data_IF_288479931154
#
_entry.id   IF_288479931154
#
_cell.length_a   1.000
_cell.length_b   1.000
_cell.length_c   1.000
_cell.angle_alpha   90.00
_cell.angle_beta   90.00
_cell.angle_gamma   90.00
#
_symmetry.space_group_name_H-M   'P 1'
#
loop_
_entity.id
_entity.type
_entity.pdbx_description
1 polymer ?
#
# COMPACT_ATOMS: atom_id res chain seq x y z
N UNK A 1 -26.55 -40.96 -5.84
CA UNK A 1 -26.03 -39.73 -6.31
C UNK A 1 -25.23 -39.56 -5.65
N UNK A 2 -23.56 -39.08 -5.69
CA UNK A 2 -22.95 -38.95 -4.40
C UNK A 2 -23.14 -37.82 -3.97
N UNK A 3 -23.26 -37.43 -2.60
CA UNK A 3 -23.62 -36.02 -1.88
C UNK A 3 -22.45 -35.28 -2.34
N UNK A 4 -22.47 -34.17 -3.08
CA UNK A 4 -21.34 -33.19 -2.88
C UNK A 4 -21.23 -32.11 -1.92
N UNK A 5 -20.81 -32.55 -0.68
CA UNK A 5 -20.81 -31.75 0.38
C UNK A 5 -19.58 -30.71 -0.05
N UNK A 6 -20.25 -29.55 -0.50
CA UNK A 6 -20.16 -28.34 -0.79
C UNK A 6 -18.63 -28.18 0.26
N UNK A 7 -17.36 -28.18 -0.57
CA UNK A 7 -15.94 -27.63 0.35
C UNK A 7 -16.43 -26.48 1.16
N UNK A 8 -16.22 -26.54 2.84
CA UNK A 8 -16.31 -25.22 3.20
C UNK A 8 -15.28 -24.07 2.99
N UNK A 9 -15.01 -23.43 2.80
CA UNK A 9 -14.57 -22.15 2.14
C UNK A 9 -13.49 -22.54 4.32
N UNK A 10 -12.18 -22.36 3.82
CA UNK A 10 -11.23 -22.34 4.84
C UNK A 10 -10.52 -20.88 5.04
N UNK A 11 -11.65 -20.55 5.63
CA UNK A 11 -11.81 -18.76 6.46
C UNK A 11 -10.52 -18.70 7.26
N UNK A 12 -9.46 -17.83 6.88
CA UNK A 12 -8.30 -17.52 7.69
C UNK A 12 -8.59 -16.22 8.38
N UNK A 13 -7.68 -15.70 9.43
CA UNK A 13 -7.66 -14.07 10.55
C UNK A 13 -8.77 -13.95 11.04
N UNK A 14 -9.68 -15.53 11.70
CA UNK A 14 -11.13 -14.93 12.36
C UNK A 14 -12.36 -15.54 11.38
N UNK A 15 -11.92 -15.43 10.51
CA UNK A 15 -13.32 -15.14 9.32
C UNK A 15 -13.61 -13.89 8.93
N UNK A 16 -14.89 -13.65 8.20
CA UNK A 16 -15.01 -12.23 8.41
C UNK A 16 -15.84 -11.51 9.10
N UNK A 17 -15.78 -11.98 10.84
CA UNK A 17 -15.66 -11.21 11.41
C UNK A 17 -14.41 -10.74 12.21
N UNK A 18 -13.13 -11.57 12.11
CA UNK A 18 -12.37 -10.86 12.47
C UNK A 18 -11.81 -10.01 11.47
N UNK A 19 -11.70 -10.47 9.78
CA UNK A 19 -11.39 -9.34 8.69
C UNK A 19 -11.68 -8.05 9.07
N UNK A 20 -13.12 -7.65 9.19
CA UNK A 20 -13.90 -6.65 9.79
C UNK A 20 -13.00 -5.73 10.64
N UNK A 21 -12.66 -6.90 12.04
CA UNK A 21 -12.02 -6.02 12.99
C UNK A 21 -10.58 -5.98 12.79
N UNK A 22 -9.92 -6.33 12.09
CA UNK A 22 -9.04 -5.75 11.81
C UNK A 22 -8.43 -4.60 11.07
N UNK A 23 -9.58 -4.92 9.71
CA UNK A 23 -10.04 -3.59 9.12
C UNK A 23 -10.35 -2.20 9.77
N UNK A 24 -11.20 -2.13 10.94
CA UNK A 24 -11.31 -1.33 11.48
C UNK A 24 -10.24 -1.07 12.77
N UNK A 25 -9.76 -1.83 13.37
CA UNK A 25 -9.24 -1.52 14.45
C UNK A 25 -7.47 -1.24 14.16
N UNK A 26 -6.78 -1.66 13.34
CA UNK A 26 -5.88 -2.06 12.57
C UNK A 26 -5.38 -0.23 12.10
N UNK A 27 -6.23 1.08 11.67
CA UNK A 27 -5.68 1.90 11.52
C UNK A 27 -6.21 2.88 12.33
N UNK A 28 -7.13 2.30 13.51
CA UNK A 28 -6.98 3.11 15.05
C UNK A 28 -6.06 2.83 15.56
N UNK A 29 -5.68 2.02 15.95
CA UNK A 29 -4.37 1.39 16.17
C UNK A 29 -2.84 2.42 15.90
N UNK A 30 -2.97 2.37 14.85
CA UNK A 30 -1.87 3.12 13.89
C UNK A 30 -2.01 4.38 14.16
N UNK A 31 -3.06 5.39 14.44
CA UNK A 31 -3.22 6.39 14.45
C UNK A 31 -3.17 6.65 16.05
N UNK A 32 -3.30 6.13 16.78
CA UNK A 32 -3.21 5.69 18.36
C UNK A 32 -1.57 6.01 18.38
N UNK A 33 -1.27 4.87 18.47
CA UNK A 33 0.72 4.54 18.38
C UNK A 33 1.53 5.97 18.05
N UNK A 34 0.73 6.96 16.95
CA UNK A 34 1.58 7.88 15.90
C UNK A 34 1.09 9.11 17.05
N UNK A 35 -0.27 9.26 17.09
CA UNK A 35 -0.37 10.48 18.62
C UNK A 35 0.21 10.16 19.64
N UNK A 36 0.28 8.63 19.72
CA UNK A 36 1.53 8.31 21.51
C UNK A 36 2.78 8.94 21.06
N UNK A 37 3.13 8.74 19.99
CA UNK A 37 4.71 8.87 19.80
C UNK A 37 4.91 10.66 19.75
N UNK A 38 3.93 11.58 19.40
CA UNK A 38 3.71 12.55 19.02
C UNK A 38 4.22 13.28 20.45
N UNK A 39 2.80 12.79 21.71
CA UNK A 39 2.91 13.71 22.54
C UNK A 39 3.20 12.73 24.32
N UNK A 40 3.87 11.37 23.54
CA UNK A 40 3.88 10.88 25.16
C UNK A 40 2.91 10.11 26.02
N UNK A 41 1.34 10.89 25.59
CA UNK A 41 0.21 10.14 26.27
C UNK A 41 -0.62 9.21 26.07
N UNK A 42 -1.45 8.36 25.73
CA UNK A 42 -2.83 7.93 25.27
C UNK A 42 -3.64 8.54 25.47
N UNK A 43 -4.26 9.55 24.43
CA UNK A 43 -5.65 10.46 24.85
C UNK A 43 -6.33 9.41 23.70
N UNK A 44 -7.54 8.97 23.62
CA UNK A 44 -8.46 8.38 22.60
C UNK A 44 -8.92 10.21 21.94
N UNK A 45 -9.39 11.02 22.63
CA UNK A 45 -10.26 12.17 22.36
C UNK A 45 -9.56 12.76 21.50
N UNK A 46 -8.50 12.76 20.73
CA UNK A 46 -7.31 13.08 19.93
C UNK A 46 -6.43 12.42 18.82
N UNK A 47 -7.73 11.50 18.90
CA UNK A 47 -6.62 10.15 17.77
C UNK A 47 -6.24 10.91 16.38
N UNK A 48 -7.57 11.48 15.80
CA UNK A 48 -7.67 12.42 14.65
C UNK A 48 -6.87 13.35 14.49
N UNK A 49 -5.75 13.45 13.49
CA UNK A 49 -4.99 14.67 13.43
C UNK A 49 -5.99 15.80 13.66
N UNK A 50 -5.54 16.82 13.97
CA UNK A 50 -6.56 18.28 13.66
C UNK A 50 -6.91 18.26 12.57
N UNK A 51 -7.83 19.45 12.03
CA UNK A 51 -8.59 19.68 11.06
C UNK A 51 -7.51 20.24 9.92
N UNK A 52 -6.76 20.52 10.67
CA UNK A 52 -5.72 21.56 9.91
C UNK A 52 -4.90 20.55 8.78
N UNK A 53 -5.26 19.27 9.01
CA UNK A 53 -4.88 18.11 8.02
C UNK A 53 -5.27 18.96 6.48
N UNK A 54 -6.38 19.01 6.18
CA UNK A 54 -6.80 19.50 4.95
C UNK A 54 -6.51 20.45 4.48
N UNK A 55 -5.91 21.50 5.72
CA UNK A 55 -5.17 22.60 4.87
C UNK A 55 -3.48 22.49 5.24
N UNK A 56 -3.10 21.57 5.02
CA UNK A 56 -1.36 21.11 5.28
C UNK A 56 -1.47 20.39 3.64
N UNK A 57 -1.62 20.74 2.70
CA UNK A 57 -1.63 19.86 1.58
C UNK A 57 -0.93 19.48 0.88
N UNK A 58 0.59 19.72 2.06
CA UNK A 58 1.89 19.15 1.53
C UNK A 58 1.97 17.88 1.74
N UNK A 59 1.04 17.31 3.08
CA UNK A 59 1.22 15.74 3.21
C UNK A 59 0.27 15.27 2.22
N UNK A 60 -0.40 15.72 1.69
CA UNK A 60 -1.21 14.56 0.96
C UNK A 60 -0.59 14.98 -0.65
N UNK A 61 0.11 15.67 -0.72
CA UNK A 61 1.26 15.87 -2.15
C UNK A 61 2.25 15.44 -2.24
N UNK A 62 2.90 15.04 -0.87
CA UNK A 62 3.93 14.96 -0.34
C UNK A 62 3.80 12.96 -0.95
N UNK A 63 2.67 12.22 0.24
CA UNK A 63 1.90 11.11 -0.60
C UNK A 63 1.61 11.10 -2.08
N UNK A 64 1.30 11.62 -2.68
CA UNK A 64 0.83 11.30 -3.74
C UNK A 64 2.20 11.56 -4.93
N UNK A 65 2.79 12.32 -4.58
CA UNK A 65 4.09 12.91 -5.28
C UNK A 65 5.00 11.73 -5.21
N UNK A 66 5.32 11.10 -3.97
CA UNK A 66 5.83 9.76 -3.51
C UNK A 66 5.67 8.48 -4.22
N UNK A 67 4.60 8.28 -4.06
CA UNK A 67 3.59 7.21 -4.41
C UNK A 67 3.98 7.01 -6.04
N UNK A 68 3.55 8.30 -6.86
CA UNK A 68 3.70 8.57 -7.81
C UNK A 68 5.19 8.41 -8.82
N UNK A 69 5.71 8.78 -7.77
CA UNK A 69 7.65 9.36 -8.25
C UNK A 69 7.85 7.32 -8.32
N UNK A 70 7.45 6.56 -7.20
CA UNK A 70 8.00 4.90 -7.35
C UNK A 70 7.29 4.53 -8.59
N UNK A 71 6.21 4.55 -8.67
CA UNK A 71 5.38 3.92 -9.51
C UNK A 71 6.22 4.45 -11.06
N UNK A 72 6.36 5.53 -10.96
CA UNK A 72 7.26 6.09 -12.33
C UNK A 72 8.67 4.98 -12.85
N UNK A 73 9.63 5.06 -11.22
CA UNK A 73 10.93 4.77 -11.30
C UNK A 73 10.48 3.25 -11.64
N UNK A 74 9.70 2.24 -11.11
CA UNK A 74 9.36 0.98 -11.71
C UNK A 74 8.80 0.87 -12.71
N UNK A 75 8.32 1.47 -13.44
CA UNK A 75 8.31 1.45 -15.30
C UNK A 75 9.82 1.68 -16.25
N UNK A 76 10.19 3.03 -15.30
CA UNK A 76 10.90 3.58 -16.38
C UNK A 76 12.93 3.36 -16.05
N UNK A 77 12.71 2.56 -15.05
CA UNK A 77 14.50 2.33 -15.01
C UNK A 77 14.46 1.15 -15.51
N UNK A 78 16.20 0.83 -15.93
CA UNK A 78 16.22 -0.58 -16.84
C UNK A 78 16.61 -1.91 -15.34
N UNK A 79 15.58 -2.75 -16.18
CA UNK A 79 15.48 -4.14 -15.09
C UNK A 79 15.51 -5.36 -15.68
N UNK A 80 15.79 -6.63 -14.57
CA UNK A 80 16.25 -7.70 -14.88
C UNK A 80 14.48 -8.32 -14.82
N UNK A 81 13.92 -9.22 -16.09
CA UNK A 81 12.51 -9.75 -15.53
C UNK A 81 12.82 -10.79 -15.49
N UNK A 82 12.35 -11.30 -14.42
CA UNK A 82 12.13 -12.76 -13.44
C UNK A 82 10.85 -13.11 -13.66
N UNK A 83 10.72 -14.48 -13.75
CA UNK A 83 9.41 -15.05 -13.79
C UNK A 83 9.18 -15.68 -12.76
N UNK A 84 7.95 -15.23 -12.64
CA UNK A 84 7.23 -15.47 -10.70
C UNK A 84 6.86 -16.93 -11.34
N UNK A 85 6.58 -17.31 -10.05
CA UNK A 85 5.91 -18.79 -9.70
C UNK A 85 4.94 -19.28 -10.77
N UNK A 86 4.56 -20.64 -10.80
CA UNK A 86 3.31 -20.76 -11.87
C UNK A 86 1.86 -20.51 -11.21
N UNK A 87 1.27 -20.15 -12.24
CA UNK A 87 -0.22 -19.49 -11.85
C UNK A 87 -1.25 -20.67 -11.73
N UNK A 88 -2.10 -21.04 -10.38
CA UNK A 88 -2.85 -22.06 -10.33
C UNK A 88 -3.68 -22.13 -11.59
N UNK A 89 -4.00 -21.89 -12.24
CA UNK A 89 -4.83 -21.46 -13.18
C UNK A 89 -4.82 -23.14 -14.56
N UNK A 90 -4.02 -24.10 -14.08
CA UNK A 90 -3.35 -25.41 -14.60
C UNK A 90 -2.63 -25.34 -16.00
N UNK A 91 -2.90 -23.82 -16.38
CA UNK A 91 -1.87 -23.54 -17.80
C UNK A 91 -0.51 -23.35 -17.77
N UNK A 92 0.06 -23.84 -16.85
CA UNK A 92 1.37 -24.00 -16.72
C UNK A 92 2.24 -22.16 -16.86
N UNK A 93 1.58 -21.28 -17.11
CA UNK A 93 1.89 -19.76 -16.97
C UNK A 93 2.67 -19.19 -15.58
N UNK A 94 3.55 -18.10 -16.40
CA UNK A 94 4.34 -17.62 -15.36
C UNK A 94 4.10 -15.93 -15.53
N UNK A 95 3.95 -15.16 -14.59
CA UNK A 95 3.84 -13.98 -15.14
C UNK A 95 5.84 -13.42 -14.93
N UNK A 96 5.70 -12.24 -16.02
CA UNK A 96 7.22 -11.49 -15.76
C UNK A 96 6.79 -10.41 -14.81
N UNK A 97 7.91 -10.33 -13.89
CA UNK A 97 8.15 -9.25 -13.25
C UNK A 97 9.61 -8.23 -13.54
N UNK A 98 9.08 -6.72 -13.94
CA UNK A 98 10.54 -6.14 -13.77
C UNK A 98 11.03 -5.92 -12.55
N UNK A 99 12.40 -5.95 -12.04
CA UNK A 99 12.86 -5.83 -10.66
C UNK A 99 14.31 -5.14 -10.56
N UNK A 100 13.62 -3.92 -10.50
CA UNK A 100 14.43 -2.70 -10.19
C UNK A 100 14.86 -1.99 -8.95
N UNK A 101 14.32 -2.43 -7.67
CA UNK A 101 14.11 -1.88 -6.72
C UNK A 101 15.24 -1.57 -5.78
N UNK A 102 16.42 -2.10 -6.16
CA UNK A 102 17.46 -1.40 -5.51
C UNK A 102 18.29 -0.25 -6.29
N UNK A 103 17.78 -0.18 -7.60
CA UNK A 103 18.09 1.12 -8.59
C UNK A 103 16.81 2.66 -8.60
N UNK A 104 15.78 1.69 -8.06
CA UNK A 104 14.80 2.84 -7.52
C UNK A 104 15.46 3.89 -6.41
N UNK A 105 15.39 2.41 -5.13
CA UNK A 105 15.83 2.94 -3.83
C UNK A 105 17.07 4.14 -4.03
N UNK A 106 17.98 3.68 -4.35
CA UNK A 106 19.70 4.74 -4.92
C UNK A 106 18.91 6.02 -5.34
N UNK A 107 18.25 5.58 -6.82
CA UNK A 107 18.04 6.67 -7.46
C UNK A 107 16.95 7.77 -6.38
N UNK A 108 15.80 7.32 -5.70
CA UNK A 108 14.97 8.28 -4.99
C UNK A 108 15.92 9.24 -4.06
N UNK A 109 17.01 8.03 -2.76
CA UNK A 109 17.64 8.31 -2.34
C UNK A 109 18.69 10.05 -2.63
N UNK A 110 19.10 9.79 -3.50
CA UNK A 110 19.87 10.99 -5.14
C UNK A 110 18.41 12.16 -5.30
N UNK A 111 17.20 11.75 -5.27
CA UNK A 111 16.31 12.93 -5.78
C UNK A 111 16.09 13.45 -4.62
N UNK A 112 16.00 12.54 -3.22
CA UNK A 112 15.50 13.10 -1.82
C UNK A 112 16.91 14.07 -1.48
N UNK A 113 18.21 14.21 -1.60
CA UNK A 113 19.76 14.83 -1.23
C UNK A 113 19.28 15.33 0.35
N UNK A 114 19.40 13.85 1.16
CA UNK A 114 19.89 13.80 2.67
C UNK A 114 20.70 15.02 2.53
N UNK A 115 20.80 16.11 3.14
CA UNK A 115 22.04 17.29 4.13
C UNK A 115 21.93 17.21 5.05
N UNK A 116 23.48 16.40 5.61
CA UNK A 116 23.31 16.99 6.83
C UNK A 116 24.55 18.65 6.78
N UNK A 117 23.75 18.85 7.91
CA UNK A 117 24.43 20.29 7.90
C UNK A 117 25.87 20.25 7.67
N UNK A 118 26.82 20.71 7.33
CA UNK A 118 28.31 20.66 6.72
C UNK A 118 28.75 20.99 5.46
N UNK A 119 28.28 20.41 4.71
CA UNK A 119 29.24 20.68 3.67
C UNK A 119 28.36 20.93 2.06
N UNK A 120 29.37 22.07 1.20
CA UNK A 120 28.93 22.63 0.34
C UNK A 120 28.69 21.83 -1.04
N UNK A 121 27.28 21.38 -1.71
CA UNK A 121 27.05 20.88 -2.55
C UNK A 121 27.25 21.33 -3.65
N UNK A 122 28.51 21.60 -4.55
CA UNK A 122 28.43 22.08 -5.67
C UNK A 122 27.69 21.75 -6.97
N UNK A 123 27.02 20.45 -6.98
CA UNK A 123 26.43 20.25 -8.00
C UNK A 123 24.73 19.28 -8.30
N UNK A 124 23.86 19.50 -8.83
CA UNK A 124 22.27 18.73 -8.86
C UNK A 124 21.56 18.72 -7.59
N UNK A 125 20.75 19.60 -7.72
CA UNK A 125 19.57 19.93 -6.44
C UNK A 125 18.33 19.24 -6.55
N UNK A 126 17.60 18.35 -6.82
CA UNK A 126 16.10 17.96 -6.26
C UNK A 126 15.62 17.65 -5.15
N UNK A 127 14.54 18.59 -4.79
CA UNK A 127 13.58 18.33 -3.52
C UNK A 127 15.00 18.10 -2.14
N UNK A 128 15.02 19.09 -1.29
CA UNK A 128 15.57 19.03 -0.05
C UNK A 128 14.24 18.86 0.52
N UNK A 129 14.08 17.32 0.91
CA UNK A 129 12.87 17.21 2.08
C UNK A 129 13.74 16.85 3.66
N UNK A 130 13.32 18.03 4.26
CA UNK A 130 13.87 18.31 5.72
C UNK A 130 12.58 16.75 6.43
N UNK A 131 14.15 15.94 6.84
CA UNK A 131 13.74 14.69 7.81
C UNK A 131 12.73 14.94 8.55
N UNK A 132 13.49 16.40 9.17
CA UNK A 132 12.36 16.96 10.46
C UNK A 132 10.67 16.87 10.13
N UNK A 133 10.66 17.67 9.25
CA UNK A 133 9.35 17.80 8.34
C UNK A 133 8.81 16.03 8.44
N UNK A 134 8.93 15.27 8.25
CA UNK A 134 8.33 14.08 8.15
C UNK A 134 8.03 13.59 9.72
N UNK A 135 9.18 13.78 10.60
CA UNK A 135 8.70 13.78 12.21
C UNK A 135 8.08 14.39 12.88
N UNK A 136 7.61 15.84 11.83
CA UNK A 136 6.86 16.88 12.48
C UNK A 136 5.08 16.67 12.21
N UNK A 137 4.90 15.74 10.30
CA UNK A 137 3.86 15.76 10.43
C UNK A 137 3.91 14.31 10.35
N UNK A 138 4.64 13.20 10.92
CA UNK A 138 4.20 11.77 10.50
C UNK A 138 2.64 11.13 11.25
N UNK A 139 2.34 12.26 12.28
CA UNK A 139 0.37 11.76 12.48
C UNK A 139 -0.39 12.32 11.12
N UNK A 140 -0.29 13.23 11.05
CA UNK A 140 -1.11 13.62 9.58
C UNK A 140 -0.24 12.39 8.11
N UNK A 141 0.84 11.94 8.37
CA UNK A 141 0.82 11.14 6.74
C UNK A 141 0.30 10.17 7.24
N UNK A 142 0.16 9.43 8.47
CA UNK A 142 -0.40 8.05 8.91
C UNK A 142 -2.08 8.13 8.69
N UNK A 143 -2.26 9.00 8.72
CA UNK A 143 -4.04 9.67 8.75
C UNK A 143 -4.07 9.42 7.03
N UNK A 144 -3.39 10.55 6.42
CA UNK A 144 -3.45 10.56 4.85
C UNK A 144 -3.19 9.18 4.16
N UNK A 145 -2.10 8.52 4.84
CA UNK A 145 -1.98 7.15 4.07
C UNK A 145 -3.35 5.95 4.12
N UNK A 146 -3.60 6.38 5.31
CA UNK A 146 -5.01 5.24 5.54
C UNK A 146 -6.56 5.34 4.64
N UNK A 147 -6.49 7.00 4.73
CA UNK A 147 -6.95 7.22 3.48
C UNK A 147 -7.34 7.11 2.39
N UNK A 148 -5.75 7.05 1.71
CA UNK A 148 -5.28 6.89 0.63
C UNK A 148 -5.46 5.16 0.60
N UNK A 149 -5.05 4.44 0.75
CA UNK A 149 -5.15 2.51 1.04
C UNK A 149 -6.42 2.51 1.03
N UNK A 150 -7.58 3.11 1.90
CA UNK A 150 -8.95 2.71 1.95
C UNK A 150 -9.71 3.19 0.36
N UNK A 151 -8.97 4.35 -0.43
CA UNK A 151 -8.93 4.26 -1.85
C UNK A 151 -8.59 3.46 -2.69
N UNK A 152 -7.55 3.16 -3.08
CA UNK A 152 -6.59 1.50 -3.32
C UNK A 152 -7.58 0.86 -3.20
N UNK A 153 -7.51 0.25 -2.27
CA UNK A 153 -8.16 -0.74 -2.09
C UNK A 153 -10.11 -0.68 -2.39
N UNK A 154 -10.51 0.32 -2.24
CA UNK A 154 -12.18 0.40 -2.85
C UNK A 154 -11.66 -0.03 -4.55
N UNK A 155 -11.20 0.61 -5.24
CA UNK A 155 -10.36 0.65 -6.60
C UNK A 155 -10.48 -0.48 -6.92
N UNK A 156 -9.07 -1.38 -6.53
CA UNK A 156 -8.88 -2.83 -6.65
C UNK A 156 -9.53 -3.64 -6.27
N UNK A 157 -10.31 -3.85 -5.60
CA UNK A 157 -11.77 -4.34 -5.07
C UNK A 157 -13.23 -4.11 -6.43
N UNK A 158 -13.12 -3.59 -6.46
CA UNK A 158 -14.51 -2.99 -7.55
C UNK A 158 -13.69 -3.38 -9.00
N UNK A 159 -12.44 -3.40 -9.59
CA UNK A 159 -11.90 -3.72 -10.22
C UNK A 159 -11.97 -5.16 -10.48
N UNK A 160 -11.48 -5.62 -9.46
CA UNK A 160 -11.65 -7.63 -9.34
C UNK A 160 -13.25 -8.21 -9.50
N UNK A 161 -14.36 -7.54 -10.15
CA UNK A 161 -15.37 -8.03 -11.15
C UNK A 161 -14.83 -7.71 -12.15
N UNK A 162 -14.34 -7.72 -12.95
CA UNK A 162 -13.94 -7.88 -14.22
C UNK A 162 -13.49 -9.54 -14.61
N UNK A 163 -14.48 -9.22 -16.02
CA UNK A 163 -14.26 -10.33 -16.87
C UNK A 163 -12.82 -11.38 -17.31
N UNK A 164 -12.68 -12.40 -17.05
CA UNK A 164 -11.37 -13.08 -17.07
C UNK A 164 -10.24 -13.05 -16.33
N UNK A 165 -10.83 -12.60 -14.71
CA UNK A 165 -9.69 -11.92 -14.23
C UNK A 165 -9.42 -13.65 -13.26
N UNK A 166 -8.23 -14.11 -12.85
CA UNK A 166 -7.77 -14.86 -12.01
C UNK A 166 -7.90 -14.54 -10.55
N UNK A 167 -8.98 -15.06 -9.60
CA UNK A 167 -9.11 -14.83 -8.36
C UNK A 167 -7.87 -15.70 -6.98
N UNK A 168 -7.63 -14.42 -6.19
CA UNK A 168 -7.00 -15.70 -5.21
C UNK A 168 -7.77 -16.67 -4.84
N UNK A 169 -7.30 -17.53 -4.31
CA UNK A 169 -7.90 -18.42 -3.33
C UNK A 169 -8.64 -17.88 -2.08
N UNK A 170 -7.85 -17.07 -1.23
CA UNK A 170 -8.24 -16.43 -0.37
C UNK A 170 -8.95 -15.32 -0.09
N UNK A 171 -9.47 -14.91 -1.79
CA UNK A 171 -10.63 -13.68 -1.40
C UNK A 171 -11.71 -13.99 -2.61
N UNK A 172 -11.79 -15.93 -2.91
CA UNK A 172 -13.24 -15.71 -3.54
C UNK A 172 -14.42 -16.61 -2.74
N UNK A 173 -14.31 -16.30 -1.59
CA UNK A 173 -14.99 -16.70 -0.35
C UNK A 173 -16.23 -16.36 -0.54
N UNK A 174 -16.82 -15.64 -1.03
CA UNK A 174 -18.24 -14.94 -1.33
C UNK A 174 -19.04 -14.21 -0.46
N UNK A 175 -18.19 -13.90 0.86
CA UNK A 175 -18.49 -12.85 1.56
C UNK A 175 -17.66 -11.69 1.37
N UNK A 176 -18.56 -10.77 1.15
CA UNK A 176 -17.61 -9.56 0.48
C UNK A 176 -17.20 -8.83 1.32
N UNK A 177 -16.80 -9.38 2.76
CA UNK A 177 -15.97 -8.30 3.39
C UNK A 177 -14.87 -8.97 3.72
N UNK A 178 -14.89 -9.85 4.34
CA UNK A 178 -13.59 -10.93 3.53
C UNK A 178 -13.00 -11.16 2.70
N UNK A 179 -13.90 -10.89 1.65
CA UNK A 179 -12.82 -10.98 0.30
C UNK A 179 -12.35 -9.20 -0.38
N UNK A 180 -12.95 -8.57 0.43
CA UNK A 180 -12.44 -6.98 0.28
C UNK A 180 -10.92 -6.80 0.93
N UNK A 181 -11.04 -7.69 2.66
CA UNK A 181 -9.63 -7.70 3.57
C UNK A 181 -8.63 -8.32 3.09
N UNK A 182 -9.71 -9.75 1.94
CA UNK A 182 -8.10 -10.58 1.64
C UNK A 182 -7.77 -10.26 0.36
N UNK A 183 -8.56 -9.62 -0.40
CA UNK A 183 -8.42 -9.26 -2.17
C UNK A 183 -8.30 -10.30 -2.85
N UNK A 184 -9.57 -9.79 -3.91
CA UNK A 184 -10.53 -10.96 -4.99
C UNK A 184 -9.58 -11.02 -5.67
N UNK A 185 -9.01 -9.95 -6.19
CA UNK A 185 -7.69 -10.44 -7.94
C UNK A 185 -6.77 -10.97 -6.96
N UNK A 186 -6.08 -12.41 -8.12
CA UNK A 186 -4.97 -13.07 -7.71
C UNK A 186 -3.38 -11.58 -7.96
N UNK A 187 -3.38 -11.27 -9.15
CA UNK A 187 -2.57 -9.99 -9.73
C UNK A 187 -3.28 -9.21 -10.08
N UNK A 188 -3.40 -8.13 -9.42
CA UNK A 188 -4.14 -6.65 -10.05
C UNK A 188 -2.90 -6.30 -10.49
N UNK A 189 -2.99 -6.05 -12.11
CA UNK A 189 -2.02 -5.54 -12.56
C UNK A 189 -2.38 -4.36 -13.80
N UNK A 190 -1.89 -3.21 -14.04
CA UNK A 190 -1.94 -2.37 -14.96
C UNK A 190 -0.64 -2.61 -16.32
N UNK A 191 -1.12 -2.78 -17.40
CA UNK A 191 0.03 -3.53 -17.92
C UNK A 191 1.11 -4.40 -17.23
N UNK A 192 2.14 -3.86 -17.36
CA UNK A 192 3.62 -4.74 -16.63
C UNK A 192 3.37 -4.42 -15.53
N UNK A 193 2.92 -3.26 -14.88
CA UNK A 193 2.83 -2.51 -13.66
C UNK A 193 1.77 -3.68 -12.62
N UNK A 194 2.68 -4.11 -11.33
CA UNK A 194 1.96 -5.03 -10.71
C UNK A 194 1.77 -4.09 -9.14
N UNK A 195 0.47 -4.05 -8.85
CA UNK A 195 0.01 -3.59 -7.88
C UNK A 195 0.33 -4.20 -6.49
N UNK A 196 0.62 -5.65 -6.68
CA UNK A 196 1.68 -6.21 -5.35
C UNK A 196 2.84 -6.42 -5.19
#
# INVERSE_FOLDING_TARGET
MPNQRKQMFDYKFGGPIGALTTMIFLPLVTLLLTYWASIGKIKFANILPSSEWCSSGGSYSFLCFGFGLQVLLEQVLPDEIVHGVLLPDGLGKRLPYQISDHLAFWVTLLLLNVHNEGEAMSELVFGRVPLSWLYDYHSTLAFVTILWTILLLSYLFLRSFGKGLLLAAGGDSGNPFYDFFMGRQLNPRWGTFDWK
#
